data_IF_101802612757
#
_entry.id   IF_101802612757
#
_cell.length_a   1.000
_cell.length_b   1.000
_cell.length_c   1.000
_cell.angle_alpha   90.00
_cell.angle_beta   90.00
_cell.angle_gamma   90.00
#
_symmetry.space_group_name_H-M   'P 1'
#
loop_
_entity.id
_entity.type
_entity.pdbx_description
1 polymer ?
#
# COMPACT_ATOMS: atom_id res chain seq x y z
N UNK A 1 -15.02 17.68 -16.90
CA UNK A 1 -13.49 17.80 -17.90
C UNK A 1 -12.58 19.07 -17.47
N UNK A 2 -12.94 19.37 -16.82
CA UNK A 2 -11.50 20.53 -16.60
C UNK A 2 -10.32 20.05 -15.31
N UNK A 3 -11.04 18.90 -14.54
CA UNK A 3 -10.40 18.05 -13.40
C UNK A 3 -9.25 17.63 -13.46
N UNK A 4 -8.74 17.35 -14.86
CA UNK A 4 -7.33 16.41 -15.11
C UNK A 4 -6.74 17.70 -15.97
N UNK A 5 -6.86 18.97 -15.78
CA UNK A 5 -6.24 20.13 -16.51
C UNK A 5 -5.42 20.67 -14.82
N UNK A 6 -5.54 20.05 -13.67
CA UNK A 6 -4.83 20.61 -12.17
C UNK A 6 -4.66 19.17 -11.65
N UNK A 7 -3.30 18.87 -11.45
CA UNK A 7 -2.70 17.84 -10.79
C UNK A 7 -2.85 17.51 -9.87
N UNK A 8 -2.87 18.66 -9.10
CA UNK A 8 -3.60 18.93 -7.69
C UNK A 8 -4.95 18.12 -7.05
N UNK A 9 -6.11 18.16 -7.61
CA UNK A 9 -7.20 17.83 -7.38
C UNK A 9 -7.46 15.71 -7.64
N UNK A 10 -6.52 15.55 -8.57
CA UNK A 10 -6.31 14.12 -8.81
C UNK A 10 -5.80 13.81 -7.32
N UNK A 11 -4.87 14.07 -6.82
CA UNK A 11 -4.38 13.60 -5.49
C UNK A 11 -5.04 13.72 -4.05
N UNK A 12 -6.31 15.08 -4.23
CA UNK A 12 -6.81 15.09 -3.02
C UNK A 12 -8.07 14.36 -3.19
N UNK A 13 -8.59 13.36 -4.44
CA UNK A 13 -9.59 13.17 -4.51
C UNK A 13 -9.13 11.77 -4.02
N UNK A 14 -7.65 10.90 -4.27
CA UNK A 14 -7.14 9.84 -3.64
C UNK A 14 -6.87 9.48 -2.13
N UNK A 15 -6.63 10.98 -1.50
CA UNK A 15 -6.63 11.20 0.19
C UNK A 15 -8.14 11.13 0.35
N UNK A 16 -8.84 11.49 0.04
CA UNK A 16 -10.23 11.63 0.18
C UNK A 16 -10.80 9.94 0.20
N UNK A 17 -11.22 9.29 -0.66
CA UNK A 17 -10.74 7.63 -0.64
C UNK A 17 -10.05 7.25 0.61
N UNK A 18 -8.98 7.57 0.87
CA UNK A 18 -7.91 7.00 2.21
C UNK A 18 -8.87 7.50 3.05
N UNK A 19 -9.35 8.58 3.51
CA UNK A 19 -10.23 8.97 4.38
C UNK A 19 -11.32 8.23 4.57
N UNK A 20 -12.22 8.00 3.00
CA UNK A 20 -13.22 7.26 3.46
C UNK A 20 -12.76 5.50 3.83
N UNK A 21 -12.00 5.28 3.37
CA UNK A 21 -11.88 3.20 3.77
C UNK A 21 -10.91 3.47 4.90
N UNK A 22 -10.62 4.50 5.59
CA UNK A 22 -10.26 5.02 6.56
C UNK A 22 -11.76 4.99 7.96
N UNK A 23 -12.64 5.59 7.83
CA UNK A 23 -13.76 5.55 8.26
C UNK A 23 -14.58 4.22 7.94
N UNK A 24 -14.36 3.21 7.21
CA UNK A 24 -15.35 2.03 6.75
C UNK A 24 -14.07 0.93 8.33
N UNK A 25 -12.93 1.25 8.22
CA UNK A 25 -11.81 0.76 8.96
C UNK A 25 -12.30 1.29 10.51
N UNK A 26 -12.75 2.28 10.63
CA UNK A 26 -12.93 2.75 12.23
C UNK A 26 -14.56 1.92 12.58
N UNK A 27 -15.41 1.68 11.14
CA UNK A 27 -17.08 1.58 11.07
C UNK A 27 -16.90 -0.41 11.83
N UNK A 28 -16.12 -0.83 11.10
CA UNK A 28 -15.34 -2.27 11.60
C UNK A 28 -15.46 -2.77 12.91
N UNK A 29 -14.42 -1.72 13.41
CA UNK A 29 -13.53 -1.49 14.80
C UNK A 29 -14.84 -1.14 15.57
N UNK A 30 -15.68 -0.20 15.21
CA UNK A 30 -17.07 0.09 16.13
C UNK A 30 -17.26 -1.24 16.20
N UNK A 31 -18.35 -1.77 15.26
CA UNK A 31 -18.76 -2.84 15.24
C UNK A 31 -18.56 -4.03 16.40
N UNK A 32 -16.76 -4.41 16.91
CA UNK A 32 -16.84 -5.24 17.82
C UNK A 32 -17.21 -4.65 18.87
N UNK A 33 -16.90 -3.35 19.15
CA UNK A 33 -17.21 -2.64 20.83
C UNK A 33 -18.62 -2.70 20.96
N UNK A 34 -19.42 -2.34 19.71
CA UNK A 34 -20.48 -1.60 19.88
C UNK A 34 -21.60 -2.22 18.85
N UNK A 35 -21.68 -3.72 19.03
CA UNK A 35 -22.84 -4.42 17.57
C UNK A 35 -23.71 -3.73 17.18
N UNK A 36 -23.69 -3.75 15.70
CA UNK A 36 -24.55 -2.85 14.95
C UNK A 36 -25.58 -4.10 14.03
N UNK A 37 -27.02 -4.00 14.48
CA UNK A 37 -27.76 -4.75 13.57
C UNK A 37 -27.57 -5.10 12.44
N UNK A 38 -27.28 -6.22 12.00
CA UNK A 38 -27.52 -6.31 10.62
C UNK A 38 -26.21 -6.03 10.14
N UNK A 39 -24.82 -5.55 10.66
CA UNK A 39 -23.77 -4.97 9.68
C UNK A 39 -23.18 -6.61 8.99
N UNK A 40 -22.90 -6.05 7.54
CA UNK A 40 -22.17 -7.22 7.08
C UNK A 40 -20.99 -6.78 6.79
N UNK A 41 -20.22 -7.31 8.24
CA UNK A 41 -18.80 -7.14 8.15
C UNK A 41 -17.85 -7.80 6.78
N UNK A 42 -18.27 -9.14 6.59
CA UNK A 42 -17.35 -9.21 5.05
C UNK A 42 -17.60 -7.76 4.16
N UNK A 43 -19.06 -7.30 3.85
CA UNK A 43 -19.15 -6.68 2.65
C UNK A 43 -17.93 -4.98 2.82
N UNK A 44 -18.58 -4.72 4.27
CA UNK A 44 -17.11 -3.03 4.43
C UNK A 44 -15.90 -3.88 4.47
N UNK A 45 -15.40 -4.66 5.20
CA UNK A 45 -13.67 -5.17 5.04
C UNK A 45 -13.90 -5.11 3.42
N UNK A 46 -14.24 -5.45 2.69
CA UNK A 46 -14.16 -5.71 1.00
C UNK A 46 -13.88 -4.50 0.39
N UNK A 47 -15.06 -3.25 0.82
CA UNK A 47 -14.80 -2.12 0.46
C UNK A 47 -13.62 -1.51 1.40
N UNK A 48 -13.13 -1.77 2.42
CA UNK A 48 -12.31 -0.74 3.15
C UNK A 48 -10.71 -1.38 2.45
N UNK A 49 -10.74 -2.69 2.09
CA UNK A 49 -9.39 -2.77 1.42
C UNK A 49 -9.05 -2.56 0.18
N UNK A 50 -10.27 -3.05 -0.54
CA UNK A 50 -10.34 -2.34 -2.10
C UNK A 50 -10.42 -0.65 -2.36
N UNK A 51 -11.02 -0.09 -1.10
CA UNK A 51 -10.40 1.27 -1.71
C UNK A 51 -9.16 2.26 -0.71
N UNK A 52 -8.60 1.21 -0.04
CA UNK A 52 -7.26 1.57 0.67
C UNK A 52 -6.14 1.27 -0.21
N UNK A 53 -6.00 -0.09 -1.19
CA UNK A 53 -5.27 -0.48 -1.60
C UNK A 53 -5.43 0.34 -3.32
N UNK A 54 -6.37 0.38 -3.51
CA UNK A 54 -6.75 0.95 -5.30
C UNK A 54 -7.20 2.08 -5.13
N UNK A 55 -7.85 2.78 -4.08
CA UNK A 55 -8.60 4.60 -4.24
C UNK A 55 -7.27 5.13 -3.77
N UNK A 56 -6.41 5.17 -2.94
CA UNK A 56 -5.45 5.36 -2.21
C UNK A 56 -3.92 5.38 -3.04
N UNK A 57 -3.47 4.18 -2.29
CA UNK A 57 -2.36 3.28 -2.62
C UNK A 57 -2.12 3.66 -4.20
N UNK A 58 -2.84 2.57 -5.07
CA UNK A 58 -2.54 2.49 -6.66
C UNK A 58 -2.92 3.68 -7.58
N UNK A 59 -4.09 4.56 -7.06
CA UNK A 59 -4.32 5.85 -8.05
C UNK A 59 -3.22 6.81 -7.26
N UNK A 60 -2.62 7.07 -6.35
CA UNK A 60 -1.24 7.91 -5.91
C UNK A 60 -0.05 7.76 -6.62
N UNK A 61 0.06 6.30 -6.75
CA UNK A 61 1.35 5.97 -6.91
C UNK A 61 1.52 6.38 -9.11
N UNK A 62 0.36 5.53 -9.39
CA UNK A 62 -0.10 5.72 -10.78
C UNK A 62 0.49 7.06 -10.96
N UNK A 63 -0.73 8.07 -10.47
CA UNK A 63 -0.55 9.15 -11.03
C UNK A 63 1.03 10.02 -10.49
N UNK A 64 1.62 9.75 -9.73
CA UNK A 64 3.21 9.55 -8.96
C UNK A 64 3.89 9.25 -10.10
N UNK A 65 4.00 8.27 -10.97
CA UNK A 65 4.93 7.10 -12.04
C UNK A 65 4.57 8.15 -13.41
N UNK A 66 3.43 8.35 -13.46
CA UNK A 66 2.74 9.60 -15.23
C UNK A 66 3.39 10.52 -14.91
N UNK A 67 3.56 11.55 -13.74
CA UNK A 67 4.38 12.38 -13.38
C UNK A 67 5.79 12.51 -13.25
N UNK A 68 6.40 11.52 -12.94
CA UNK A 68 8.05 11.40 -12.93
C UNK A 68 8.74 10.69 -14.13
N UNK A 69 7.55 9.80 -14.84
CA UNK A 69 8.69 8.57 -15.95
C UNK A 69 8.22 9.30 -16.98
N UNK A 70 7.05 9.66 -17.33
CA UNK A 70 6.28 10.48 -18.91
C UNK A 70 6.66 11.70 -19.20
N UNK A 71 7.07 12.00 -20.06
CA UNK A 71 6.97 13.38 -20.47
C UNK A 71 5.94 13.59 -20.33
N UNK A 72 6.24 15.33 -20.75
CA UNK A 72 4.84 16.25 -20.68
C UNK A 72 4.18 16.48 -21.56
N UNK A 73 4.73 16.34 -23.36
CA UNK A 73 4.08 15.75 -24.52
C UNK A 73 3.11 14.38 -24.20
N UNK A 74 3.57 13.24 -23.55
CA UNK A 74 3.22 12.14 -23.85
C UNK A 74 1.79 12.04 -22.84
N UNK A 75 2.14 12.85 -21.71
CA UNK A 75 1.01 12.64 -20.54
C UNK A 75 -0.34 13.17 -21.07
N UNK A 76 -0.52 14.30 -21.79
CA UNK A 76 -1.22 15.00 -22.62
C UNK A 76 -2.08 14.22 -23.15
N UNK A 77 -1.84 12.92 -23.66
CA UNK A 77 -2.14 11.79 -24.37
C UNK A 77 -4.35 11.61 -23.81
N UNK A 78 -5.66 11.67 -24.68
CA UNK A 78 -6.28 10.89 -24.48
C UNK A 78 -6.40 9.91 -23.92
N UNK A 79 -5.76 9.06 -23.86
CA UNK A 79 -5.57 7.47 -23.29
C UNK A 79 -5.44 7.73 -21.57
N UNK A 80 -5.13 8.43 -20.90
CA UNK A 80 -3.77 8.69 -19.83
C UNK A 80 -5.07 9.06 -18.99
N UNK A 81 -5.95 10.35 -19.32
CA UNK A 81 -6.98 11.22 -18.77
C UNK A 81 -8.24 9.93 -18.74
N UNK A 82 -8.35 9.35 -20.09
CA UNK A 82 -9.78 7.92 -19.70
C UNK A 82 -9.23 7.51 -18.70
N UNK A 83 -8.16 6.68 -18.86
CA UNK A 83 -8.40 5.54 -18.13
C UNK A 83 -7.94 5.74 -16.76
N UNK A 84 -7.64 7.38 -16.04
CA UNK A 84 -7.46 7.41 -14.55
C UNK A 84 -8.88 7.76 -14.76
N UNK A 85 -9.62 8.58 -15.23
CA UNK A 85 -10.86 8.65 -14.93
C UNK A 85 -11.87 7.89 -15.10
N UNK A 86 -11.57 6.40 -15.50
CA UNK A 86 -12.76 5.17 -15.76
C UNK A 86 -11.76 4.74 -13.80
N UNK A 87 -10.72 4.41 -13.80
CA UNK A 87 -10.16 4.31 -12.31
C UNK A 87 -10.57 4.93 -11.47
N UNK A 88 -10.92 6.23 -11.59
CA UNK A 88 -11.39 6.52 -10.44
C UNK A 88 -12.68 6.50 -10.24
N UNK A 89 -14.00 6.05 -11.30
CA UNK A 89 -15.24 6.26 -10.94
C UNK A 89 -15.43 4.96 -10.58
N UNK A 90 -14.45 3.94 -11.17
CA UNK A 90 -14.83 2.35 -10.57
C UNK A 90 -14.78 1.83 -8.93
N UNK A 91 -13.57 2.85 -9.00
CA UNK A 91 -12.81 2.61 -6.91
C UNK A 91 -14.03 3.48 -6.53
N UNK A 92 -14.52 4.68 -6.86
CA UNK A 92 -15.42 5.25 -6.30
C UNK A 92 -17.07 4.60 -6.28
N UNK A 93 -17.02 3.94 -7.25
CA UNK A 93 -18.67 3.18 -7.31
C UNK A 93 -18.04 2.21 -5.87
N UNK A 94 -17.14 1.27 -6.12
CA UNK A 94 -16.80 -0.05 -5.33
C UNK A 94 -16.61 0.48 -4.19
N UNK A 95 -16.38 1.88 -3.87
CA UNK A 95 -16.40 2.37 -2.06
C UNK A 95 -18.17 1.79 -1.31
N UNK A 96 -19.23 2.58 -2.40
CA UNK A 96 -20.37 2.22 -2.32
C UNK A 96 -21.26 0.77 -2.60
N UNK A 97 -20.38 -0.08 -3.62
CA UNK A 97 -21.36 -0.89 -3.98
C UNK A 97 -21.07 -2.33 -3.29
N UNK A 98 -19.69 -2.37 -2.29
CA UNK A 98 -19.41 -3.35 -1.47
C UNK A 98 -20.23 -3.60 -0.29
N UNK A 99 -20.21 -2.84 0.83
CA UNK A 99 -21.31 -2.24 1.61
C UNK A 99 -22.78 -2.47 1.17
N UNK A 100 -23.66 -1.91 0.02
CA UNK A 100 -24.53 -2.18 0.24
C UNK A 100 -25.08 -4.09 -0.53
N UNK A 101 -24.10 -4.11 -1.41
CA UNK A 101 -24.32 -5.55 -2.41
C UNK A 101 -23.69 -6.42 -2.03
N UNK A 102 -22.36 -6.15 -1.64
CA UNK A 102 -21.37 -6.82 -1.46
C UNK A 102 -20.60 -7.72 -2.53
N UNK A 103 -20.42 -9.62 -2.77
CA UNK A 103 -19.75 -9.69 -4.14
C UNK A 103 -20.77 -10.19 -5.28
N UNK A 104 -21.86 -8.95 -5.29
CA UNK A 104 -22.50 -9.17 -6.86
C UNK A 104 -22.27 -8.51 -8.05
N UNK A 105 -22.82 -9.40 -9.02
CA UNK A 105 -22.80 -8.37 -10.26
C UNK A 105 -22.55 -7.13 -10.68
N UNK A 106 -22.62 -6.33 -9.30
CA UNK A 106 -22.73 -4.57 -9.83
C UNK A 106 -20.88 -4.54 -9.46
N UNK A 107 -20.71 -5.36 -7.98
CA UNK A 107 -19.12 -5.13 -7.77
C UNK A 107 -18.55 -5.85 -8.50
N UNK A 108 -18.83 -6.69 -9.07
CA UNK A 108 -17.83 -7.86 -10.34
C UNK A 108 -17.60 -6.83 -11.82
N UNK A 109 -18.89 -6.36 -11.89
CA UNK A 109 -18.49 -5.76 -13.39
C UNK A 109 -17.58 -4.69 -12.50
N UNK A 110 -17.57 -3.61 -11.79
CA UNK A 110 -17.11 -2.73 -11.20
C UNK A 110 -15.55 -3.13 -11.10
N UNK A 111 -15.23 -4.33 -10.80
CA UNK A 111 -13.56 -5.06 -10.59
C UNK A 111 -13.46 -5.09 -11.52
N UNK A 112 -14.37 -5.94 -12.52
CA UNK A 112 -13.95 -5.94 -14.36
C UNK A 112 -13.39 -4.58 -15.23
N UNK A 113 -13.90 -4.08 -14.84
CA UNK A 113 -13.78 -2.92 -15.65
C UNK A 113 -12.50 -2.03 -15.56
N UNK A 114 -12.34 -1.83 -13.93
CA UNK A 114 -11.10 -1.54 -12.85
C UNK A 114 -9.98 -2.56 -14.13
N UNK A 115 -9.90 -4.06 -13.76
CA UNK A 115 -8.93 -4.42 -14.26
C UNK A 115 -8.28 -4.40 -15.20
N UNK A 116 -9.39 -4.26 -16.68
CA UNK A 116 -9.00 -4.28 -18.39
C UNK A 116 -8.85 -2.63 -18.36
N UNK A 117 -9.27 -1.87 -17.66
CA UNK A 117 -8.48 -0.48 -17.82
C UNK A 117 -7.51 0.07 -17.53
N UNK A 118 -6.86 -1.18 -16.15
CA UNK A 118 -5.88 -0.77 -15.72
C UNK A 118 -4.36 -1.47 -16.61
N UNK A 119 -5.18 -2.42 -17.09
CA UNK A 119 -4.56 -3.57 -17.56
C UNK A 119 -3.11 -2.31 -19.33
N UNK A 120 -4.64 -1.85 -19.89
CA UNK A 120 -4.71 -0.78 -20.71
C UNK A 120 -3.51 0.61 -19.98
N UNK A 121 -4.00 0.97 -19.11
CA UNK A 121 -3.26 1.77 -18.74
C UNK A 121 -1.83 1.46 -18.47
N UNK A 122 -1.56 0.09 -17.83
CA UNK A 122 0.05 -0.37 -17.47
C UNK A 122 0.99 -1.02 -18.51
N UNK A 123 0.52 -1.39 -19.83
CA UNK A 123 0.81 -1.41 -21.00
C UNK A 123 1.27 -0.20 -21.58
N UNK A 124 0.46 0.74 -21.53
CA UNK A 124 0.74 2.36 -22.22
C UNK A 124 1.83 2.88 -21.29
N UNK A 125 1.92 2.83 -20.36
CA UNK A 125 3.20 3.05 -19.10
C UNK A 125 4.10 2.24 -19.40
N UNK A 126 5.05 0.99 -19.90
CA UNK A 126 5.57 0.22 -20.28
C UNK A 126 6.20 0.62 -21.97
N UNK A 127 5.48 1.43 -22.75
CA UNK A 127 5.86 1.38 -23.13
C UNK A 127 6.42 2.87 -23.63
N UNK A 128 5.44 4.04 -22.84
CA UNK A 128 5.97 5.13 -22.62
C UNK A 128 7.10 5.91 -21.74
N UNK A 129 7.42 5.19 -20.41
CA UNK A 129 8.47 4.86 -20.25
C UNK A 129 9.28 4.72 -20.55
N UNK A 130 10.70 5.58 -20.70
CA UNK A 130 12.31 5.51 -20.99
C UNK A 130 12.85 5.48 -20.28
N UNK A 131 14.32 5.17 -21.03
CA UNK A 131 15.57 4.74 -19.67
C UNK A 131 15.47 3.65 -19.05
N UNK A 132 16.99 3.44 -18.85
CA UNK A 132 17.67 2.57 -18.26
C UNK A 132 17.93 2.36 -16.67
N UNK A 133 17.99 3.19 -15.97
CA UNK A 133 18.64 3.85 -14.88
C UNK A 133 17.49 2.84 -14.03
N UNK A 134 17.92 2.63 -12.36
CA UNK A 134 17.73 1.69 -11.49
C UNK A 134 16.03 1.90 -11.10
N UNK A 135 16.35 3.39 -10.61
CA UNK A 135 14.12 4.18 -10.78
C UNK A 135 13.81 3.83 -11.84
N UNK A 136 13.91 3.57 -13.15
CA UNK A 136 12.97 3.74 -14.65
C UNK A 136 13.03 1.73 -13.97
N UNK A 137 13.66 1.04 -13.76
CA UNK A 137 13.84 -0.84 -13.48
C UNK A 137 12.81 -1.31 -12.77
N UNK A 138 12.72 -0.90 -11.59
CA UNK A 138 12.07 -0.09 -9.84
C UNK A 138 10.93 -0.24 -10.80
N UNK A 139 10.48 0.76 -11.33
CA UNK A 139 8.99 1.33 -11.99
C UNK A 139 8.42 0.26 -13.21
N UNK A 140 9.39 -0.33 -14.07
CA UNK A 140 8.57 -1.10 -14.90
C UNK A 140 9.05 -3.00 -14.35
N UNK A 141 9.23 -3.16 -13.40
CA UNK A 141 9.29 -4.59 -12.68
C UNK A 141 8.15 -4.22 -11.99
N UNK A 142 8.01 -3.58 -10.86
CA UNK A 142 6.74 -3.11 -10.83
C UNK A 142 5.05 -2.72 -11.24
N UNK A 143 5.39 -2.21 -11.90
CA UNK A 143 3.87 -2.72 -13.33
C UNK A 143 3.81 -4.01 -13.56
N UNK A 144 5.04 -5.13 -14.00
CA UNK A 144 4.73 -6.23 -14.45
C UNK A 144 3.94 -7.25 -12.91
N UNK A 145 4.94 -6.65 -12.20
CA UNK A 145 4.33 -7.68 -10.84
C UNK A 145 2.76 -7.00 -10.17
N UNK A 146 2.75 -6.12 -10.88
CA UNK A 146 1.10 -5.75 -10.76
C UNK A 146 0.17 -6.22 -11.81
N UNK A 147 0.76 -6.60 -12.93
CA UNK A 147 0.03 -7.28 -14.39
C UNK A 147 -0.05 -8.75 -13.76
N UNK A 148 0.90 -9.46 -13.10
CA UNK A 148 1.19 -11.12 -12.75
C UNK A 148 0.06 -11.00 -11.47
N UNK A 149 -0.03 -9.83 -10.69
CA UNK A 149 -0.89 -9.78 -9.32
C UNK A 149 -2.32 -10.02 -10.02
N UNK A 150 -2.71 -9.30 -10.56
CA UNK A 150 -4.04 -9.03 -11.13
C UNK A 150 -4.70 -9.95 -12.08
N UNK A 151 -3.61 -10.92 -12.39
CA UNK A 151 -4.27 -12.21 -12.97
C UNK A 151 -4.75 -13.32 -12.60
N UNK A 152 -4.28 -13.39 -11.04
CA UNK A 152 -4.70 -14.05 -9.71
C UNK A 152 -6.58 -13.87 -9.89
N UNK A 153 -6.50 -12.70 -10.11
CA UNK A 153 -8.14 -12.34 -9.77
C UNK A 153 -9.25 -12.62 -10.93
N UNK A 154 -8.84 -12.92 -12.25
CA UNK A 154 -9.26 -13.60 -13.24
C UNK A 154 -9.76 -15.09 -12.70
N UNK A 155 -8.24 -15.54 -12.33
CA UNK A 155 -8.38 -17.29 -12.19
C UNK A 155 -8.98 -17.24 -10.13
N UNK A 156 -8.84 -16.81 -10.01
CA UNK A 156 -9.87 -16.54 -8.38
C UNK A 156 -11.56 -16.81 -8.95
N UNK A 157 -11.80 -16.24 -10.17
CA UNK A 157 -12.87 -16.30 -10.49
C UNK A 157 -13.15 -17.76 -11.08
N UNK A 158 -12.59 -18.15 -11.54
CA UNK A 158 -12.15 -19.55 -12.30
C UNK A 158 -12.26 -20.75 -11.14
N UNK A 159 -11.27 -20.77 -9.80
CA UNK A 159 -11.61 -21.45 -8.71
C UNK A 159 -12.55 -21.43 -7.89
N UNK A 160 -13.31 -20.26 -7.70
CA UNK A 160 -14.64 -20.06 -6.93
C UNK A 160 -15.63 -20.65 -7.93
N UNK A 161 -15.69 -20.81 -9.09
CA UNK A 161 -16.83 -21.33 -9.38
C UNK A 161 -16.85 -23.15 -9.58
N UNK A 162 -15.45 -23.79 -9.91
CA UNK A 162 -15.03 -24.65 -10.42
C UNK A 162 -14.67 -25.62 -9.26
N UNK A 163 -14.37 -24.95 -8.02
CA UNK A 163 -13.98 -25.52 -6.89
C UNK A 163 -14.03 -25.32 -5.85
N UNK A 164 -15.31 -23.85 -4.97
CA UNK A 164 -15.69 -22.86 -4.42
C UNK A 164 -13.93 -22.88 -3.55
N UNK A 165 -14.19 -22.33 -2.24
CA UNK A 165 -13.20 -21.81 -1.22
C UNK A 165 -12.36 -23.09 -0.42
N UNK A 166 -11.72 -23.48 -1.88
CA UNK A 166 -10.74 -24.46 -0.98
C UNK A 166 -9.04 -23.75 -0.81
N UNK A 167 -8.25 -24.76 -0.87
CA UNK A 167 -7.05 -24.04 -0.28
C UNK A 167 -6.79 -23.57 -1.39
N UNK A 168 -6.84 -23.43 -2.89
CA UNK A 168 -6.26 -22.98 -3.56
C UNK A 168 -6.80 -22.10 -4.27
N UNK A 169 -8.38 -21.76 -3.58
CA UNK A 169 -9.12 -20.18 -3.71
C UNK A 169 -8.14 -19.47 -2.42
N UNK A 170 -7.82 -19.69 -1.63
CA UNK A 170 -7.09 -18.46 -0.46
C UNK A 170 -6.05 -18.51 -1.21
N UNK A 171 -5.22 -19.63 -1.70
CA UNK A 171 -3.57 -19.34 -2.08
C UNK A 171 -3.93 -18.55 -3.35
N UNK A 172 -4.75 -18.46 -4.32
CA UNK A 172 -5.29 -17.64 -5.08
C UNK A 172 -5.47 -16.24 -4.68
N UNK A 173 -5.63 -15.83 -3.26
CA UNK A 173 -6.19 -14.20 -2.84
C UNK A 173 -4.77 -14.36 -2.06
N UNK A 174 -3.92 -14.76 -2.23
CA UNK A 174 -2.62 -14.63 -1.47
C UNK A 174 -1.32 -14.28 -2.45
N UNK A 175 -1.67 -15.05 -3.55
CA UNK A 175 -0.92 -14.56 -4.95
C UNK A 175 -1.03 -13.24 -5.57
N UNK A 176 -2.62 -12.76 -5.34
CA UNK A 176 -3.07 -11.62 -5.69
C UNK A 176 -2.46 -10.57 -4.43
N UNK A 177 -2.36 -10.56 -3.15
CA UNK A 177 -1.64 -9.71 -2.25
C UNK A 177 -0.65 -9.80 -2.67
N UNK A 178 0.34 -10.63 -2.32
CA UNK A 178 1.84 -10.63 -2.26
C UNK A 178 2.32 -10.14 -3.63
N UNK A 179 2.12 -10.33 -4.84
CA UNK A 179 2.46 -9.54 -5.74
C UNK A 179 1.70 -7.93 -6.00
N UNK A 180 0.84 -7.85 -5.12
CA UNK A 180 0.57 -6.36 -5.20
C UNK A 180 1.09 -5.70 -4.26
N UNK A 181 1.39 -6.20 -3.22
CA UNK A 181 2.13 -5.36 -1.96
C UNK A 181 3.59 -5.52 -1.87
N UNK A 182 3.91 -6.83 -2.42
CA UNK A 182 5.35 -7.06 -2.58
C UNK A 182 6.04 -6.67 -3.20
N UNK A 183 5.01 -7.27 -4.17
CA UNK A 183 5.81 -6.27 -6.30
C UNK A 183 5.19 -4.83 -6.48
N UNK A 184 4.73 -4.98 -6.63
CA UNK A 184 3.77 -3.48 -7.42
C UNK A 184 4.32 -2.49 -6.22
N UNK A 185 3.73 -2.72 -5.09
CA UNK A 185 3.94 -1.11 -3.89
C UNK A 185 5.45 -0.94 -3.77
N UNK A 186 6.28 -2.13 -3.20
CA UNK A 186 7.44 -2.12 -2.64
C UNK A 186 8.95 -1.44 -3.68
N UNK A 187 8.36 -1.95 -5.59
CA UNK A 187 9.21 -1.85 -6.79
C UNK A 187 8.87 -0.51 -6.89
N UNK A 188 7.35 0.34 -6.89
CA UNK A 188 6.76 1.24 -7.76
C UNK A 188 7.26 2.43 -6.10
N UNK A 189 7.50 2.50 -5.09
CA UNK A 189 7.47 3.57 -4.06
C UNK A 189 9.11 3.72 -3.83
N UNK A 190 10.16 2.57 -3.97
CA UNK A 190 11.31 2.75 -4.06
C UNK A 190 11.88 3.45 -5.39
N UNK A 191 11.21 2.99 -6.67
CA UNK A 191 11.45 3.22 -7.87
C UNK A 191 11.16 5.16 -7.69
N UNK A 192 10.23 5.39 -7.32
CA UNK A 192 9.83 6.62 -6.70
C UNK A 192 10.34 7.84 -5.60
N UNK A 193 10.36 6.95 -4.87
CA UNK A 193 11.88 7.81 -4.08
C UNK A 193 12.86 7.67 -4.82
N UNK A 194 13.52 7.04 -5.55
CA UNK A 194 14.97 7.26 -6.17
C UNK A 194 14.91 8.05 -7.12
N UNK A 195 13.73 8.15 -8.30
CA UNK A 195 14.01 9.42 -8.68
C UNK A 195 13.99 10.63 -8.50
N UNK A 196 12.69 10.84 -7.40
CA UNK A 196 12.46 12.23 -6.55
C UNK A 196 14.44 12.41 -5.86
N UNK A 197 15.37 11.42 -5.77
CA UNK A 197 16.72 11.97 -5.28
C UNK A 197 17.35 11.99 -5.96
N UNK A 198 17.77 11.65 -7.66
CA UNK A 198 17.74 11.51 -9.07
C UNK A 198 17.79 13.07 -9.19
N UNK A 199 16.62 13.39 -9.06
CA UNK A 199 15.97 14.72 -9.81
C UNK A 199 16.35 15.88 -9.05
N UNK A 200 17.01 15.62 -7.37
CA UNK A 200 17.59 16.66 -6.99
C UNK A 200 19.38 16.96 -7.27
N UNK A 201 19.73 16.25 -8.57
CA UNK A 201 21.04 16.19 -9.01
C UNK A 201 21.93 15.04 -7.89
N UNK A 202 21.61 14.41 -6.78
CA UNK A 202 22.28 13.86 -6.07
C UNK A 202 22.86 12.62 -7.05
N UNK A 203 23.96 12.29 -6.72
CA UNK A 203 24.70 11.32 -7.20
C UNK A 203 24.69 9.89 -6.14
N UNK A 204 23.50 8.74 -6.46
CA UNK A 204 23.92 7.71 -6.29
C UNK A 204 24.57 6.33 -6.49
N UNK A 205 24.83 5.89 -6.02
CA UNK A 205 26.25 4.74 -6.40
C UNK A 205 25.44 3.71 -7.18
N UNK A 206 25.59 3.76 -8.59
CA UNK A 206 25.06 2.41 -9.45
C UNK A 206 25.22 1.13 -9.17
N UNK A 207 26.21 0.75 -8.54
CA UNK A 207 26.56 -0.49 -7.57
C UNK A 207 26.07 -0.93 -6.55
N UNK A 208 25.35 0.38 -6.09
CA UNK A 208 24.42 -0.34 -4.84
C UNK A 208 23.09 -0.32 -5.19
N UNK A 209 22.31 0.82 -5.73
CA UNK A 209 21.20 0.53 -6.05
C UNK A 209 21.41 -0.65 -7.25
N UNK A 210 22.33 -0.88 -8.24
CA UNK A 210 22.12 -1.79 -8.56
C UNK A 210 21.82 -3.52 -7.84
N UNK A 211 22.65 -3.80 -7.00
CA UNK A 211 22.62 -4.67 -6.04
C UNK A 211 21.42 -4.83 -5.50
N UNK A 212 20.75 -3.33 -4.90
CA UNK A 212 19.42 -3.26 -4.05
C UNK A 212 18.26 -3.76 -4.76
N UNK A 213 18.37 -3.51 -6.31
CA UNK A 213 17.54 -3.55 -6.98
C UNK A 213 17.64 -5.84 -7.19
N UNK A 214 18.78 -6.15 -8.13
CA UNK A 214 19.09 -7.35 -7.97
C UNK A 214 17.96 -8.17 -6.88
N UNK A 215 18.60 -8.04 -6.19
CA UNK A 215 18.60 -8.73 -4.66
C UNK A 215 16.83 -8.60 -4.83
N UNK A 216 16.45 -7.64 -4.27
CA UNK A 216 15.00 -7.16 -4.47
C UNK A 216 14.27 -8.66 -5.30
N UNK A 217 14.30 -7.84 -6.57
CA UNK A 217 13.85 -8.85 -7.87
C UNK A 217 13.76 -10.14 -7.97
N UNK A 218 14.57 -10.72 -7.35
CA UNK A 218 15.24 -12.74 -7.17
C UNK A 218 14.24 -13.10 -6.36
N UNK A 219 14.38 -11.79 -5.47
CA UNK A 219 13.55 -12.39 -3.90
C UNK A 219 11.46 -12.51 -3.98
N UNK A 220 11.43 -11.62 -4.85
CA UNK A 220 10.12 -11.20 -4.86
C UNK A 220 9.28 -12.47 -5.40
N UNK A 221 9.32 -13.04 -6.46
CA UNK A 221 8.80 -14.57 -6.74
C UNK A 221 8.64 -15.72 -6.01
N UNK A 222 10.27 -16.21 -5.74
CA UNK A 222 10.53 -17.02 -4.38
C UNK A 222 9.45 -16.54 -3.42
N UNK A 223 9.08 -15.23 -2.83
CA UNK A 223 9.29 -15.13 -1.52
C UNK A 223 7.52 -14.91 -1.65
N UNK A 224 6.42 -15.94 -2.57
CA UNK A 224 5.06 -16.50 -2.14
C UNK A 224 4.95 -17.19 -1.61
N UNK A 225 5.90 -17.94 -1.81
CA UNK A 225 6.07 -19.73 -1.03
C UNK A 225 5.66 -19.18 0.78
N UNK A 226 6.18 -18.10 1.14
CA UNK A 226 5.81 -17.59 2.89
C UNK A 226 4.51 -17.31 2.64
N UNK A 227 3.63 -16.88 1.63
CA UNK A 227 1.90 -17.07 1.80
C UNK A 227 1.00 -18.22 1.59
N UNK A 228 1.73 -19.24 1.51
CA UNK A 228 0.97 -20.47 1.17
C UNK A 228 1.82 -21.38 1.99
N UNK A 229 2.63 -21.42 3.02
CA UNK A 229 3.07 -22.42 4.30
C UNK A 229 1.76 -22.64 5.12
N UNK A 230 0.62 -21.70 5.29
CA UNK A 230 -0.21 -22.08 5.67
C UNK A 230 -1.13 -23.43 5.23
N UNK A 231 -1.12 -23.83 4.07
CA UNK A 231 -1.84 -24.32 3.06
C UNK A 231 -1.23 -25.93 3.53
N UNK A 232 -0.12 -26.24 4.22
CA UNK A 232 0.55 -28.05 4.90
C UNK A 232 1.48 -27.86 3.46
N UNK A 233 2.05 -26.83 2.90
CA UNK A 233 3.33 -27.38 1.45
C UNK A 233 4.42 -28.12 1.98
N UNK A 234 4.84 -28.87 1.41
CA UNK A 234 6.29 -29.73 1.81
C UNK A 234 7.28 -28.77 2.02
N UNK A 235 8.27 -29.00 2.90
CA UNK A 235 9.63 -28.55 3.36
C UNK A 235 10.44 -27.93 2.16
N UNK A 236 10.19 -27.83 1.31
CA UNK A 236 10.87 -26.97 -0.30
C UNK A 236 10.11 -25.75 -0.15
N UNK A 237 8.87 -25.37 -0.09
CA UNK A 237 8.24 -24.29 0.46
C UNK A 237 8.95 -23.65 1.28
N UNK A 238 9.22 -24.30 2.63
CA UNK A 238 9.34 -23.47 3.62
C UNK A 238 10.81 -22.99 3.28
N UNK A 239 11.81 -23.74 3.31
CA UNK A 239 13.29 -23.63 2.19
C UNK A 239 13.58 -22.36 1.02
N UNK A 240 12.55 -22.15 0.32
CA UNK A 240 12.64 -21.21 -0.39
C UNK A 240 11.99 -20.01 -0.30
N UNK A 241 10.74 -20.34 0.96
CA UNK A 241 10.51 -18.81 1.78
C UNK A 241 11.48 -18.35 2.15
N UNK A 242 12.17 -19.46 3.00
CA UNK A 242 13.45 -18.81 4.28
C UNK A 242 14.22 -17.96 3.13
N UNK A 243 15.04 -18.38 2.38
CA UNK A 243 16.18 -18.46 1.34
C UNK A 243 15.36 -17.06 0.94
N UNK A 244 14.60 -16.55 0.02
CA UNK A 244 13.80 -15.47 0.03
C UNK A 244 13.55 -14.23 0.50
N UNK A 245 13.34 -14.36 2.07
CA UNK A 245 13.52 -13.46 3.24
C UNK A 245 15.37 -13.37 3.10
N UNK A 246 15.88 -14.08 3.05
CA UNK A 246 17.67 -13.58 3.33
C UNK A 246 17.93 -13.03 1.83
N UNK A 247 17.25 -12.88 1.08
CA UNK A 247 17.88 -11.94 -0.15
C UNK A 247 16.81 -10.79 -0.14
N UNK A 248 15.93 -10.50 0.45
CA UNK A 248 15.18 -9.46 0.89
C UNK A 248 15.80 -8.71 1.84
N UNK A 249 16.39 -9.08 3.15
CA UNK A 249 17.63 -8.96 4.23
C UNK A 249 18.58 -8.45 3.28
N UNK A 250 19.06 -9.08 2.45
CA UNK A 250 20.50 -8.51 1.82
C UNK A 250 20.05 -7.23 1.21
N UNK A 251 18.95 -7.22 0.20
CA UNK A 251 18.44 -6.15 -0.45
C UNK A 251 18.18 -4.94 0.27
N UNK A 252 17.54 -4.96 1.92
CA UNK A 252 17.35 -4.00 2.72
C UNK A 252 18.73 -3.47 3.09
N UNK A 253 20.18 -4.21 3.25
CA UNK A 253 21.01 -4.06 3.90
C UNK A 253 21.51 -2.57 2.48
N UNK A 254 21.65 -3.55 1.11
CA UNK A 254 22.01 -2.34 0.04
C UNK A 254 21.05 -1.11 0.38
N UNK A 255 19.69 -1.31 0.77
CA UNK A 255 19.20 0.19 0.90
C UNK A 255 19.30 0.66 1.74
N UNK A 256 20.27 0.29 3.22
CA UNK A 256 20.52 1.42 4.41
C UNK A 256 21.59 1.48 3.73
N UNK A 257 22.83 1.51 3.47
CA UNK A 257 23.73 1.65 2.35
C UNK A 257 23.91 3.23 1.35
N UNK A 258 22.76 3.18 0.65
CA UNK A 258 22.22 4.40 0.15
C UNK A 258 21.76 4.97 0.74
N UNK A 259 20.87 4.68 1.64
CA UNK A 259 20.38 6.09 2.16
C UNK A 259 21.11 6.78 2.88
N UNK A 260 21.99 5.82 4.01
CA UNK A 260 23.29 6.40 4.61
C UNK A 260 24.20 7.56 3.50
N UNK A 261 24.56 7.42 2.70
CA UNK A 261 25.31 8.14 1.61
C UNK A 261 24.67 9.93 1.21
N UNK A 262 23.38 9.72 0.72
CA UNK A 262 22.14 10.21 0.43
C UNK A 262 21.50 10.95 1.89
N UNK A 263 21.46 10.81 2.40
CA UNK A 263 20.50 11.18 4.10
C UNK A 263 21.14 12.55 4.17
N UNK A 264 22.50 12.84 4.40
CA UNK A 264 22.68 13.72 4.68
C UNK A 264 22.40 15.20 3.60
N UNK A 265 22.78 14.85 2.09
CA UNK A 265 22.76 15.86 0.97
C UNK A 265 20.92 15.85 0.80
N UNK A 266 19.97 14.86 1.13
CA UNK A 266 18.63 15.29 0.81
C UNK A 266 18.27 17.23 1.78
N UNK A 267 18.32 18.00 0.90
CA UNK A 267 17.68 19.14 1.32
C UNK A 267 16.22 19.14 1.70
N UNK A 268 15.58 17.99 2.44
CA UNK A 268 14.53 17.92 2.50
C UNK A 268 14.00 18.47 4.22
N UNK A 269 12.88 19.30 4.20
CA UNK A 269 12.27 19.54 5.43
C UNK A 269 12.25 18.05 6.70
N UNK A 270 12.38 18.73 7.66
CA UNK A 270 12.77 17.46 8.69
C UNK A 270 11.53 16.83 8.91
N UNK A 271 10.29 16.92 8.55
CA UNK A 271 9.28 16.04 8.44
C UNK A 271 9.07 14.89 7.77
N UNK A 272 9.37 15.75 6.36
CA UNK A 272 10.00 14.40 5.28
C UNK A 272 10.83 13.33 5.60
N UNK A 273 12.48 13.84 6.53
CA UNK A 273 13.01 13.43 6.93
C UNK A 273 12.48 12.09 7.96
N UNK A 274 11.78 12.50 8.92
CA UNK A 274 11.35 11.77 10.30
C UNK A 274 10.09 10.66 8.56
N UNK A 275 9.51 10.84 8.07
CA UNK A 275 8.60 10.17 7.16
C UNK A 275 9.20 9.08 6.29
N UNK A 276 10.38 9.59 5.92
CA UNK A 276 11.47 8.71 5.20
C UNK A 276 11.88 7.61 6.28
N UNK A 277 12.73 7.95 7.24
CA UNK A 277 13.19 7.50 8.92
C UNK A 277 12.17 6.21 8.92
N UNK A 278 10.32 6.43 9.22
CA UNK A 278 9.22 5.83 9.41
C UNK A 278 8.84 4.65 8.42
N UNK A 279 8.99 5.06 7.72
CA UNK A 279 8.85 4.40 6.21
C UNK A 279 9.52 3.14 6.15
N UNK A 280 11.43 3.41 6.38
CA UNK A 280 12.41 2.52 6.02
C UNK A 280 12.12 1.54 7.31
N UNK A 281 11.73 1.72 8.42
CA UNK A 281 11.83 0.87 9.91
C UNK A 281 10.39 0.33 9.45
N UNK A 282 9.31 0.79 9.05
CA UNK A 282 8.56 -0.22 9.03
C UNK A 282 8.59 -1.25 7.45
N UNK A 283 9.25 -0.83 6.43
CA UNK A 283 9.81 -1.73 5.78
C UNK A 283 10.55 -3.15 6.35
N UNK A 284 11.75 -2.59 7.17
CA UNK A 284 12.43 -3.20 7.83
C UNK A 284 11.73 -4.22 8.85
N UNK A 285 11.04 -3.78 10.01
CA UNK A 285 10.03 -4.92 10.58
C UNK A 285 8.94 -5.47 9.80
N UNK A 286 8.37 -5.37 8.35
CA UNK A 286 7.98 -6.51 7.84
C UNK A 286 9.16 -7.18 7.30
N UNK A 287 10.16 -6.60 7.11
CA UNK A 287 11.49 -8.06 6.32
C UNK A 287 11.44 -9.13 7.61
N UNK A 288 11.93 -8.42 8.74
CA UNK A 288 12.22 -8.91 10.05
C UNK A 288 10.91 -10.14 10.26
N UNK A 289 9.48 -9.47 10.39
CA UNK A 289 8.19 -10.37 10.81
C UNK A 289 8.28 -11.55 8.83
N UNK A 290 8.69 -11.06 8.35
CA UNK A 290 8.87 -12.42 6.64
C UNK A 290 9.62 -13.00 7.38
N UNK A 291 11.08 -12.97 7.86
CA UNK A 291 11.72 -14.23 8.31
C UNK A 291 10.97 -15.23 9.37
N UNK A 292 10.65 -14.20 10.57
CA UNK A 292 9.96 -15.38 11.41
C UNK A 292 8.99 -15.96 10.63
N UNK A 293 8.06 -15.46 9.75
CA UNK A 293 7.12 -16.11 9.23
C UNK A 293 7.31 -17.07 8.45
N UNK A 294 8.88 -17.38 8.21
CA UNK A 294 9.40 -18.94 7.21
C UNK A 294 9.48 -19.91 8.02
N UNK A 295 9.33 -19.83 9.06
CA UNK A 295 9.80 -20.56 10.42
C UNK A 295 8.32 -21.82 10.32
N UNK A 296 8.80 -22.99 10.54
CA UNK A 296 7.43 -23.69 11.03
C UNK A 296 6.21 -23.35 11.93
N UNK A 297 7.35 -22.93 13.52
CA UNK A 297 7.08 -22.76 14.61
C UNK A 297 5.64 -21.22 14.30
N UNK A 298 5.82 -20.21 13.81
CA UNK A 298 5.73 -18.89 13.68
C UNK A 298 4.27 -19.03 12.50
N UNK A 299 4.30 -20.25 11.81
CA UNK A 299 3.28 -20.21 10.62
C UNK A 299 1.96 -20.42 11.15
N UNK A 300 1.93 -21.94 12.01
CA UNK A 300 1.25 -22.27 12.53
C UNK A 300 0.53 -20.98 13.72
N UNK A 301 1.30 -20.38 14.21
CA UNK A 301 0.94 -19.70 15.68
C UNK A 301 -0.09 -18.09 15.10
N UNK A 302 0.96 -18.01 13.77
CA UNK A 302 0.26 -17.19 13.17
C UNK A 302 -0.88 -16.78 12.23
N UNK A 303 -1.31 -18.35 11.79
CA UNK A 303 -2.78 -18.93 11.70
C UNK A 303 -4.17 -18.71 12.80
N UNK A 304 -3.40 -19.27 13.98
CA UNK A 304 -4.07 -19.26 14.68
C UNK A 304 -4.49 -17.86 15.65
N UNK A 305 -3.84 -16.93 15.14
CA UNK A 305 -3.71 -15.31 16.02
C UNK A 305 -4.01 -14.31 14.96
N UNK A 306 -4.34 -14.82 13.85
CA UNK A 306 -4.69 -14.21 12.25
C UNK A 306 -5.36 -12.79 12.73
N UNK A 307 -5.87 -12.42 13.75
CA UNK A 307 -6.46 -11.22 13.94
C UNK A 307 -5.91 -10.53 14.57
N UNK A 308 -4.29 -10.56 15.00
CA UNK A 308 -3.41 -9.94 15.47
C UNK A 308 -2.14 -9.88 14.91
N UNK A 309 -1.89 -10.76 14.71
CA UNK A 309 -0.41 -11.06 14.48
C UNK A 309 -0.42 -10.79 12.61
N UNK A 310 -1.43 -11.61 11.48
CA UNK A 310 -1.48 -11.11 9.95
C UNK A 310 -2.43 -10.22 10.02
N UNK A 311 -3.24 -9.49 10.58
CA UNK A 311 -3.96 -8.00 10.54
C UNK A 311 -2.65 -7.21 10.81
N UNK A 312 -2.03 -7.04 12.12
CA UNK A 312 -0.69 -6.15 12.39
C UNK A 312 0.26 -6.04 11.31
N UNK A 313 1.01 -7.39 10.67
CA UNK A 313 1.28 -7.45 9.63
C UNK A 313 1.16 -6.45 8.32
N UNK A 314 -0.70 -6.79 7.82
CA UNK A 314 -1.04 -5.98 6.43
C UNK A 314 -1.13 -4.45 7.08
N UNK A 315 -1.59 -4.46 8.19
CA UNK A 315 -1.33 -2.94 8.72
C UNK A 315 -0.24 -2.35 8.65
N UNK A 316 1.10 -3.07 8.86
CA UNK A 316 2.09 -2.75 9.15
C UNK A 316 2.91 -2.39 7.44
N UNK A 317 2.40 -3.21 6.49
CA UNK A 317 2.55 -2.66 5.10
C UNK A 317 1.59 -1.83 4.90
N UNK A 318 0.43 -1.86 4.74
CA UNK A 318 -0.96 -0.52 4.47
C UNK A 318 -0.60 0.90 4.76
N UNK A 319 -0.09 0.83 6.35
CA UNK A 319 -0.34 2.20 7.10
C UNK A 319 0.98 2.08 7.20
N UNK A 320 1.83 1.82 8.01
CA UNK A 320 3.35 2.38 8.38
C UNK A 320 3.99 1.84 7.10
N UNK A 321 3.97 1.74 6.00
CA UNK A 321 5.04 1.40 4.52
C UNK A 321 4.72 2.25 3.19
N UNK A 322 3.53 1.68 3.11
CA UNK A 322 2.84 2.16 1.93
C UNK A 322 2.22 3.49 2.02
N UNK A 323 1.54 4.00 2.94
CA UNK A 323 0.68 5.09 2.90
C UNK A 323 1.75 6.08 3.85
N UNK A 324 2.85 5.87 4.67
CA UNK A 324 3.78 7.12 5.03
C UNK A 324 4.45 7.48 3.81
N UNK A 325 5.13 6.34 2.70
CA UNK A 325 5.77 6.69 1.44
C UNK A 325 4.99 7.35 0.58
N UNK A 326 3.78 7.03 0.23
CA UNK A 326 2.88 7.34 -0.38
C UNK A 326 2.86 9.14 0.00
N UNK A 327 2.47 9.47 0.92
CA UNK A 327 2.96 10.73 1.94
C UNK A 327 4.14 11.51 1.48
N UNK A 328 5.32 10.45 1.38
CA UNK A 328 6.40 11.62 1.47
C UNK A 328 6.49 11.78 0.10
N UNK A 329 6.46 10.79 -1.22
CA UNK A 329 6.25 11.36 -2.49
C UNK A 329 5.51 12.69 -2.72
N UNK A 330 4.65 12.32 -2.15
CA UNK A 330 3.22 13.84 -2.32
C UNK A 330 3.90 14.49 -1.86
N UNK A 331 4.57 14.78 -0.47
CA UNK A 331 5.17 16.13 -0.53
C UNK A 331 6.43 16.98 -1.19
N UNK A 332 7.11 15.03 -1.45
CA UNK A 332 8.61 15.86 -2.31
C UNK A 332 8.14 16.49 -3.98
N UNK A 333 6.84 15.79 -4.17
CA UNK A 333 6.25 15.95 -5.31
C UNK A 333 5.04 17.34 -5.24
N UNK A 334 5.21 17.93 -4.29
CA UNK A 334 4.25 19.10 -4.02
C UNK A 334 3.24 18.67 -4.02
N UNK A 335 2.79 17.85 -4.38
CA UNK A 335 0.89 17.79 -4.31
C UNK A 335 0.38 17.66 -3.19
N UNK A 336 0.68 17.40 -1.71
CA UNK A 336 0.35 17.81 -0.74
C UNK A 336 1.11 18.77 0.42
N UNK A 337 0.76 19.74 0.52
CA UNK A 337 1.73 20.66 1.18
C UNK A 337 1.14 20.87 2.93
N UNK A 338 2.36 20.47 3.69
CA UNK A 338 2.40 20.75 5.00
C UNK A 338 2.66 22.09 5.53
N UNK A 339 1.92 22.93 5.16
CA UNK A 339 2.70 24.78 5.53
C UNK A 339 2.31 24.84 6.94
N UNK A 340 1.01 24.60 7.02
CA UNK A 340 -0.06 25.31 8.58
C UNK A 340 0.37 23.77 9.40
N UNK A 341 0.80 24.87 10.78
CA UNK A 341 0.79 23.52 12.18
C UNK A 341 -0.11 22.85 12.29
N UNK A 342 -1.31 23.01 12.13
CA UNK A 342 -2.60 21.88 12.05
C UNK A 342 -2.47 20.67 10.88
N UNK A 343 -1.74 21.10 9.39
CA UNK A 343 -1.46 20.25 8.36
C UNK A 343 -0.26 19.02 9.24
N UNK A 344 0.85 19.78 9.45
CA UNK A 344 1.68 18.95 10.90
C UNK A 344 1.50 18.05 11.76
N UNK A 345 0.44 18.93 12.83
CA UNK A 345 -0.29 17.80 13.94
C UNK A 345 -0.93 16.94 13.00
N UNK A 346 -1.59 16.92 12.14
CA UNK A 346 -2.55 15.92 11.48
C UNK A 346 -1.54 14.94 10.97
N UNK A 347 -0.33 15.50 10.41
CA UNK A 347 0.33 13.95 10.29
C UNK A 347 1.19 13.43 11.56
N UNK A 348 0.91 14.14 12.41
CA UNK A 348 1.74 13.49 13.51
C UNK A 348 1.02 12.72 14.34
N UNK A 349 -0.21 13.46 14.70
CA UNK A 349 -1.67 12.49 14.87
C UNK A 349 -1.63 10.83 14.06
N UNK A 350 -1.62 10.95 12.95
CA UNK A 350 -1.93 9.92 11.74
C UNK A 350 -0.39 8.69 12.35
N UNK A 351 0.54 9.45 12.43
CA UNK A 351 1.62 8.69 12.45
C UNK A 351 1.89 8.29 13.79
N UNK A 352 1.39 8.87 15.20
CA UNK A 352 1.18 8.22 16.35
C UNK A 352 0.13 7.20 16.34
N UNK A 353 -1.37 6.88 15.64
CA UNK A 353 -2.14 6.13 15.70
C UNK A 353 -1.88 4.95 14.45
N UNK A 354 -1.09 5.23 13.37
CA UNK A 354 -0.04 3.98 13.22
C UNK A 354 0.70 2.94 14.16
N UNK A 355 1.51 3.77 14.70
CA UNK A 355 2.70 3.33 15.93
C UNK A 355 1.88 2.64 16.95
N UNK A 356 0.87 3.51 17.77
CA UNK A 356 -0.14 2.60 18.60
C UNK A 356 -1.19 1.44 18.18
N UNK A 357 -1.59 1.50 16.65
CA UNK A 357 -2.31 0.74 16.11
C UNK A 357 -1.59 -0.75 16.32
N UNK A 358 -0.47 -0.77 16.01
CA UNK A 358 0.52 -1.60 15.27
C UNK A 358 0.93 -2.13 16.82
N UNK A 359 1.59 -1.49 17.41
CA UNK A 359 1.70 -1.63 19.05
C UNK A 359 0.61 -2.79 19.97
N UNK A 360 -0.55 -2.12 19.68
CA UNK A 360 -1.65 -2.85 20.18
C UNK A 360 -2.15 -4.25 19.44
N UNK A 361 -1.94 -4.41 18.52
CA UNK A 361 -2.23 -5.85 17.60
C UNK A 361 -0.80 -6.69 17.84
N UNK A 362 0.11 -6.19 17.86
CA UNK A 362 1.26 -7.10 17.85
C UNK A 362 1.23 -7.19 19.31
N UNK A 363 1.35 -6.56 20.57
CA UNK A 363 1.64 -7.05 22.04
C UNK A 363 0.61 -7.68 22.40
N UNK A 364 -1.14 -7.72 21.73
CA UNK A 364 -2.34 -8.55 21.84
C UNK A 364 -2.02 -9.85 21.80
N UNK A 365 -1.19 -9.89 20.28
CA UNK A 365 -1.09 -11.10 19.61
C UNK A 365 0.18 -11.69 20.48
N UNK A 366 1.27 -10.98 20.80
CA UNK A 366 2.49 -11.55 21.75
C UNK A 366 2.08 -12.62 22.79
N UNK A 367 1.52 -11.44 23.68
CA UNK A 367 0.46 -11.83 25.55
C UNK A 367 -0.49 -13.37 24.83
N UNK A 368 -1.16 -13.36 23.89
CA UNK A 368 -1.74 -14.65 23.89
C UNK A 368 -0.88 -15.86 23.32
N UNK A 369 0.16 -15.26 22.35
CA UNK A 369 1.30 -16.35 22.20
C UNK A 369 2.47 -17.05 23.22
N UNK A 370 2.43 -16.65 24.16
CA UNK A 370 3.61 -16.62 25.47
C UNK A 370 2.26 -17.18 26.83
N UNK A 371 1.07 -17.17 26.27
CA UNK A 371 0.13 -17.26 27.37
C UNK A 371 -0.24 -16.64 28.79
N UNK A 372 0.37 -15.11 28.31
CA UNK A 372 -0.07 -14.40 29.51
C UNK A 372 -1.58 -13.42 29.35
N UNK A 373 -2.09 -12.79 30.41
CA UNK A 373 -3.42 -11.91 30.11
C UNK A 373 -3.55 -11.09 29.03
N UNK A 374 -4.74 -11.29 28.35
CA UNK A 374 -4.60 -10.69 27.48
C UNK A 374 -4.92 -8.93 28.03
N UNK A 375 -4.66 -8.19 26.59
CA UNK A 375 -4.71 -6.01 27.11
C UNK A 375 -6.43 -6.39 27.23
N UNK A 376 -6.53 -5.85 28.77
CA UNK A 376 -7.81 -5.27 29.31
C UNK A 376 -8.79 -4.39 28.18
N UNK A 377 -10.05 -4.39 28.08
CA UNK A 377 -10.57 -3.76 27.04
C UNK A 377 -9.97 -3.77 25.84
N UNK A 378 -9.25 -4.21 25.10
CA UNK A 378 -8.65 -4.29 23.27
C UNK A 378 -9.22 -4.02 22.72
N UNK A 379 -10.60 -4.03 22.56
CA UNK A 379 -11.01 -3.46 21.13
C UNK A 379 -11.59 -2.17 21.57
N UNK A 380 -12.12 -1.38 22.78
CA UNK A 380 -12.23 -0.42 22.89
C UNK A 380 -10.56 0.88 22.59
N UNK A 381 -9.63 0.27 23.32
CA UNK A 381 -8.13 0.94 22.94
C UNK A 381 -8.05 0.99 21.87
N UNK A 382 -8.52 -0.21 21.01
CA UNK A 382 -8.24 -0.61 19.57
C UNK A 382 -9.00 0.45 18.24
N UNK A 383 -10.04 1.17 18.97
CA UNK A 383 -11.05 1.68 18.71
C UNK A 383 -10.81 3.01 18.89
N UNK A 384 -10.72 3.62 19.79
CA UNK A 384 -9.99 4.71 20.28
C UNK A 384 -8.65 5.34 19.36
N UNK A 385 -7.86 4.26 19.19
CA UNK A 385 -6.37 4.69 18.62
C UNK A 385 -6.81 4.76 17.16
N UNK A 386 -7.45 4.44 16.44
CA UNK A 386 -8.24 4.29 15.14
C UNK A 386 -9.13 5.83 14.68
N UNK A 387 -9.55 6.01 15.31
CA UNK A 387 -9.93 7.68 15.71
C UNK A 387 -8.48 8.38 15.71
N UNK A 388 -7.50 8.40 15.99
CA UNK A 388 -6.39 9.58 15.82
C UNK A 388 -5.85 8.90 14.33
N UNK A 389 -5.98 7.80 13.81
CA UNK A 389 -5.91 7.89 12.46
C UNK A 389 -7.19 8.86 11.33
N UNK A 390 -8.27 8.62 11.39
CA UNK A 390 -9.13 9.35 10.65
C UNK A 390 -8.85 10.74 11.11
N UNK A 391 -8.77 11.52 12.46
CA UNK A 391 -8.57 12.72 12.85
C UNK A 391 -7.32 13.32 12.07
N UNK A 392 -6.18 12.81 12.27
CA UNK A 392 -4.88 12.71 11.49
C UNK A 392 -5.00 13.17 9.88
N UNK A 393 -5.96 11.94 9.35
CA UNK A 393 -5.78 12.21 7.70
C UNK A 393 -7.03 13.61 7.66
N UNK A 394 -8.17 13.79 8.08
CA UNK A 394 -8.86 15.01 7.93
C UNK A 394 -7.99 16.37 8.39
N UNK A 395 -7.73 16.76 8.89
CA UNK A 395 -6.31 17.54 9.52
C UNK A 395 -5.59 17.88 8.49
N UNK A 396 -4.90 16.81 7.68
CA UNK A 396 -4.23 17.30 6.57
C UNK A 396 -4.94 17.28 4.98
N UNK A 397 -6.26 16.84 4.90
CA UNK A 397 -7.13 16.96 4.01
C UNK A 397 -7.53 18.76 4.00
N UNK A 398 -8.27 19.06 5.33
CA UNK A 398 -9.35 20.19 5.15
C UNK A 398 -7.72 21.52 5.05
N UNK A 399 -6.86 21.36 5.30
CA UNK A 399 -5.91 22.54 5.10
C UNK A 399 -5.02 22.10 3.72
N UNK A 400 -5.38 21.07 2.68
CA UNK A 400 -5.32 21.20 1.56
C UNK A 400 -6.37 22.24 0.42
N UNK A 401 -7.39 22.13 1.14
CA UNK A 401 -8.72 22.84 0.75
C UNK A 401 -8.79 24.03 1.39
N UNK A 402 -8.41 24.77 2.04
CA UNK A 402 -8.09 26.20 2.73
C UNK A 402 -7.40 27.14 1.53
N UNK A 403 -6.57 26.33 0.49
CA UNK A 403 -5.75 27.01 -0.10
C UNK A 403 -6.49 27.46 -1.64
N UNK A 404 -7.45 26.59 -2.04
CA UNK A 404 -7.96 26.27 -3.81
C UNK A 404 -8.83 27.37 -3.45
N UNK A 405 -9.79 28.18 -2.39
CA UNK A 405 -9.92 29.31 -2.21
C UNK A 405 -9.72 30.47 -2.45
N UNK A 406 -8.41 30.67 -2.71
CA UNK A 406 -8.13 32.65 -3.06
C UNK A 406 -7.18 32.01 -4.65
N UNK A 407 -8.14 33.01 -5.19
CA UNK A 407 -7.26 33.57 -6.43
C UNK A 407 -8.98 33.40 -7.14
N UNK A 408 -9.69 33.81 -7.31
CA UNK A 408 -10.63 34.38 -8.60
C UNK A 408 -10.77 35.69 -8.26
N UNK A 409 -9.46 36.81 -8.82
CA UNK A 409 -9.60 38.34 -9.33
C UNK A 409 -10.16 38.52 -10.34
N UNK A 410 -11.83 38.97 -9.98
CA UNK A 410 -12.08 39.58 -11.06
C UNK A 410 -11.21 40.62 -11.65
#
# INVERSE_FOLDING_TARGET
>A
MQFFKKEKPFYLFSLALFILSALYGLLIRWNFVFPIQSFTYKNFLQSHSHVAFLGWGYIATIGAIIQCFVSSTIKQKHIYKITLLVIFITVTLMLFSFPLGGYKLFSIVLLCLFGVTSYVLSFKLLKDIKGECISTKLIKYGIYYYLLSSLATWFLAYVLVSQGKTELYYNTVYFYLHFLYNGYFVFVLFGLLFKIIENQQIVISENLQKYFFIFLNIACIPAYALSILWSKVGLTFHIIGFLATILQLISLVYLFRILKKVYHQLKWKAISKVLLKFGVIAYSLKIVIQILSSLPYFVEKSLALKPFLIIGYLHLFTLGFMSVFVFLILIQLHKIQLKTTSSKIGLVIFLIGVVATELLLFTQGFLLLIGLTPIHNYQLLLLCVSVLLVLGLLFIFINQLKKTSIKINL
#
